data_IF_192024398965
#
_entry.id   IF_192024398965
#
_cell.length_a   1.000
_cell.length_b   1.000
_cell.length_c   1.000
_cell.angle_alpha   90.00
_cell.angle_beta   90.00
_cell.angle_gamma   90.00
#
_symmetry.space_group_name_H-M   'P 1'
#
loop_
_entity.id
_entity.type
_entity.pdbx_description
1 polymer ?
#
# COMPACT_ATOMS: atom_id res chain seq x y z
N UNK A 1 9.59 -63.31 -40.05
CA UNK A 1 8.57 -62.87 -38.96
C UNK A 1 10.29 -62.46 -37.78
N UNK A 2 10.15 -60.85 -37.02
CA UNK A 2 10.62 -60.61 -35.80
C UNK A 2 11.98 -60.58 -35.45
N UNK A 3 12.25 -58.96 -35.17
CA UNK A 3 13.19 -58.39 -34.79
C UNK A 3 14.24 -58.88 -33.54
N UNK A 4 15.40 -58.64 -32.95
CA UNK A 4 16.05 -58.30 -32.02
C UNK A 4 17.58 -57.48 -32.72
N UNK A 5 17.86 -56.32 -32.07
CA UNK A 5 19.05 -56.16 -32.42
C UNK A 5 19.49 -56.06 -31.48
N UNK A 6 21.35 -56.03 -31.86
CA UNK A 6 22.34 -55.69 -30.60
C UNK A 6 23.43 -54.39 -31.46
N UNK A 7 23.20 -53.58 -30.24
CA UNK A 7 24.31 -52.76 -29.84
C UNK A 7 25.43 -52.32 -30.47
N UNK A 8 25.70 -51.11 -31.08
CA UNK A 8 27.13 -50.23 -31.15
C UNK A 8 27.15 -48.64 -30.84
N UNK A 9 27.84 -48.31 -29.99
CA UNK A 9 28.14 -47.40 -29.87
C UNK A 9 29.04 -46.35 -30.70
N UNK A 10 28.69 -45.34 -31.21
CA UNK A 10 29.71 -44.21 -31.36
C UNK A 10 29.79 -42.85 -31.32
N UNK A 11 30.99 -42.91 -29.56
CA UNK A 11 31.73 -41.73 -29.41
C UNK A 11 31.37 -40.37 -30.74
N UNK A 12 30.92 -39.68 -29.91
CA UNK A 12 30.95 -38.23 -30.35
C UNK A 12 31.33 -37.15 -29.32
N UNK A 13 32.56 -36.75 -30.28
CA UNK A 13 33.75 -35.54 -29.49
C UNK A 13 32.77 -34.35 -29.53
N UNK A 14 33.19 -32.98 -28.80
CA UNK A 14 32.76 -32.48 -27.38
C UNK A 14 32.21 -31.26 -27.97
N UNK A 15 31.84 -31.13 -27.15
CA UNK A 15 30.56 -29.81 -26.65
C UNK A 15 31.01 -28.54 -27.16
N UNK A 16 30.19 -27.76 -28.83
CA UNK A 16 30.72 -26.79 -28.86
C UNK A 16 29.84 -25.24 -28.23
N UNK A 17 29.99 -24.84 -27.30
CA UNK A 17 30.02 -23.64 -26.09
C UNK A 17 29.79 -22.60 -27.23
N UNK A 18 28.53 -22.67 -27.58
CA UNK A 18 27.89 -21.47 -27.92
C UNK A 18 28.25 -20.10 -27.20
N UNK A 19 29.08 -19.24 -27.30
CA UNK A 19 28.66 -17.95 -26.40
C UNK A 19 27.64 -17.33 -26.13
N UNK A 20 27.82 -16.75 -24.79
CA UNK A 20 27.04 -15.96 -24.60
C UNK A 20 26.52 -14.75 -25.03
N UNK A 21 25.41 -14.25 -25.77
CA UNK A 21 25.31 -13.00 -26.28
C UNK A 21 25.47 -12.18 -24.98
N UNK A 22 26.89 -11.39 -24.69
CA UNK A 22 26.70 -10.22 -23.92
C UNK A 22 25.57 -9.03 -23.92
N UNK A 23 24.22 -9.62 -23.61
CA UNK A 23 23.20 -8.21 -23.90
C UNK A 23 23.72 -7.60 -22.42
N UNK A 24 24.43 -6.33 -22.76
CA UNK A 24 24.76 -5.09 -22.64
C UNK A 24 23.17 -4.46 -21.43
N UNK A 25 23.03 -4.70 -20.21
CA UNK A 25 22.10 -4.41 -19.56
C UNK A 25 22.28 -2.98 -18.91
N UNK A 26 22.17 -1.69 -19.94
CA UNK A 26 21.90 -0.84 -18.95
C UNK A 26 21.17 -0.32 -18.38
N UNK A 27 21.87 -0.56 -16.78
CA UNK A 27 21.51 0.11 -15.96
C UNK A 27 20.64 1.73 -15.19
N UNK A 28 20.03 2.26 -15.83
CA UNK A 28 19.67 3.50 -15.34
C UNK A 28 19.54 3.48 -14.22
N UNK A 29 20.76 3.64 -13.74
CA UNK A 29 20.65 4.43 -11.99
C UNK A 29 20.25 5.74 -12.25
N UNK A 30 18.83 6.14 -11.74
CA UNK A 30 17.53 6.90 -11.83
C UNK A 30 18.57 8.04 -10.46
N UNK A 31 19.19 8.98 -10.38
CA UNK A 31 19.63 9.78 -9.31
C UNK A 31 18.41 9.54 -8.03
N UNK A 32 18.64 9.23 -6.80
CA UNK A 32 17.26 9.59 -5.96
C UNK A 32 16.72 10.77 -5.84
N UNK A 33 15.60 10.67 -6.29
CA UNK A 33 14.53 11.60 -6.61
C UNK A 33 14.31 11.96 -4.69
N UNK A 34 14.83 12.94 -4.74
CA UNK A 34 15.15 13.85 -3.15
C UNK A 34 13.38 14.02 -3.31
N UNK A 35 12.00 12.95 -2.97
CA UNK A 35 10.91 13.30 -2.80
C UNK A 35 10.87 13.44 -1.68
N UNK A 36 10.42 14.37 -1.40
CA UNK A 36 10.04 15.08 0.24
C UNK A 36 8.39 13.84 0.28
N UNK A 37 8.94 12.78 1.35
CA UNK A 37 7.69 12.12 1.35
C UNK A 37 7.25 12.14 2.53
N UNK A 38 7.26 13.07 3.71
CA UNK A 38 6.83 13.70 4.53
C UNK A 38 5.67 15.03 3.90
N UNK A 39 4.47 15.57 4.65
CA UNK A 39 4.10 16.76 4.55
C UNK A 39 3.34 16.99 5.81
N UNK A 40 3.34 18.48 5.94
CA UNK A 40 2.84 19.08 7.44
C UNK A 40 1.92 19.38 7.32
N UNK A 41 1.05 19.24 8.81
CA UNK A 41 0.05 19.20 8.64
C UNK A 41 -0.73 20.74 8.43
N UNK A 42 -0.14 21.94 7.97
CA UNK A 42 0.12 22.71 8.09
C UNK A 42 -0.47 23.08 6.00
N UNK A 43 0.73 22.25 5.82
CA UNK A 43 0.48 22.08 3.78
C UNK A 43 -0.77 21.18 3.68
N UNK A 44 -0.85 20.83 4.57
CA UNK A 44 -2.77 19.49 4.48
C UNK A 44 -3.78 20.68 4.59
N UNK A 45 -3.66 21.76 5.29
CA UNK A 45 -4.73 22.36 5.37
C UNK A 45 -4.94 23.75 4.66
N UNK A 46 -3.68 23.62 4.10
CA UNK A 46 -3.75 25.48 3.26
C UNK A 46 -4.34 24.35 1.65
N UNK A 47 -4.48 23.29 1.58
CA UNK A 47 -5.21 22.79 0.12
C UNK A 47 -6.17 22.43 1.12
N UNK A 48 -6.99 22.70 2.03
CA UNK A 48 -8.70 22.16 2.20
C UNK A 48 -8.82 20.72 2.87
N UNK A 49 -7.61 20.31 3.34
CA UNK A 49 -7.43 18.38 4.07
C UNK A 49 -7.45 19.06 5.64
N UNK A 50 -8.23 18.58 6.54
CA UNK A 50 -8.21 18.32 8.08
C UNK A 50 -7.64 17.04 8.64
N UNK A 51 -6.83 16.81 9.02
CA UNK A 51 -5.88 15.32 10.00
C UNK A 51 -7.19 15.40 11.18
N UNK A 52 -7.68 14.29 10.87
CA UNK A 52 -8.46 13.64 12.01
C UNK A 52 -8.04 12.25 12.52
N UNK A 53 -7.41 12.13 14.10
CA UNK A 53 -6.83 11.20 14.53
C UNK A 53 -8.17 10.40 15.85
N UNK A 54 -9.24 11.13 15.89
CA UNK A 54 -10.15 10.70 16.54
C UNK A 54 -11.47 9.87 15.60
N UNK A 55 -11.88 9.05 16.06
CA UNK A 55 -13.54 8.51 15.46
C UNK A 55 -14.53 9.45 15.56
N UNK A 56 -14.34 10.23 15.88
CA UNK A 56 -15.72 11.67 16.24
C UNK A 56 -15.58 12.49 14.93
N UNK A 57 -16.66 12.73 14.84
CA UNK A 57 -17.39 12.80 13.37
C UNK A 57 -16.91 12.22 11.63
N UNK A 58 -16.34 10.91 12.13
CA UNK A 58 -16.67 10.24 11.27
C UNK A 58 -17.53 9.08 10.68
N UNK A 59 -18.22 9.66 9.66
CA UNK A 59 -19.47 9.15 8.87
C UNK A 59 -18.96 8.03 8.47
N UNK A 60 -19.27 6.60 9.17
CA UNK A 60 -19.11 5.34 8.45
C UNK A 60 -19.96 5.15 6.93
N UNK A 61 -21.33 5.36 6.94
CA UNK A 61 -21.35 5.73 5.48
C UNK A 61 -20.72 6.07 4.01
N UNK A 62 -19.84 7.09 4.73
CA UNK A 62 -18.66 7.75 3.66
C UNK A 62 -17.60 7.60 3.64
N UNK A 63 -17.09 6.85 4.95
CA UNK A 63 -16.13 5.38 4.94
C UNK A 63 -16.08 4.75 4.08
N UNK A 64 -17.28 4.49 3.68
CA UNK A 64 -17.81 2.49 3.36
C UNK A 64 -17.62 2.61 1.87
N UNK A 65 -18.05 4.45 1.46
CA UNK A 65 -18.11 4.73 0.25
C UNK A 65 -16.56 4.50 -0.01
N UNK A 66 -15.81 5.69 0.56
CA UNK A 66 -14.61 5.04 0.24
C UNK A 66 -13.53 3.76 0.22
N UNK A 67 -14.31 2.40 0.96
CA UNK A 67 -13.98 1.64 0.81
C UNK A 67 -14.36 0.82 -0.62
N UNK A 68 -15.28 1.34 -0.86
CA UNK A 68 -16.19 0.60 -1.97
C UNK A 68 -15.18 1.08 -3.39
N UNK A 69 -15.04 2.43 -3.47
CA UNK A 69 -14.42 3.26 -4.35
C UNK A 69 -12.86 2.65 -4.49
N UNK A 70 -12.28 2.50 -3.27
CA UNK A 70 -10.96 1.12 -3.81
C UNK A 70 -11.14 -0.54 -3.74
N UNK A 71 -12.02 -0.82 -4.34
CA UNK A 71 -12.68 -2.12 -4.34
C UNK A 71 -12.69 -3.32 -3.49
N UNK A 72 -12.68 -2.53 -2.44
CA UNK A 72 -13.22 -3.69 -0.98
C UNK A 72 -14.53 -3.32 -0.92
N UNK A 73 -14.90 -4.64 -0.50
CA UNK A 73 -16.40 -5.06 -0.32
C UNK A 73 -16.97 -4.02 0.88
N UNK A 74 -18.33 -3.32 0.46
CA UNK A 74 -18.77 -2.38 1.65
C UNK A 74 -19.20 -3.65 3.03
N UNK A 75 -18.67 -3.08 4.08
CA UNK A 75 -18.86 -3.36 5.68
C UNK A 75 -20.08 -3.27 6.16
N UNK A 76 -20.63 -3.80 7.16
CA UNK A 76 -21.74 -3.53 7.77
C UNK A 76 -21.05 -2.17 8.99
N UNK A 77 -21.84 -1.18 8.96
CA UNK A 77 -21.95 0.15 10.17
C UNK A 77 -21.81 0.00 11.40
N UNK A 78 -22.06 -1.37 11.86
CA UNK A 78 -22.29 -1.47 13.52
C UNK A 78 -20.84 -2.40 13.83
N UNK A 79 -20.36 -3.41 13.13
CA UNK A 79 -19.04 -4.39 13.17
C UNK A 79 -17.64 -3.05 12.52
N UNK A 80 -18.20 -2.16 11.49
CA UNK A 80 -16.76 -0.97 11.28
C UNK A 80 -16.04 -0.14 12.81
N UNK A 81 -17.97 0.75 13.26
CA UNK A 81 -18.03 1.22 14.19
C UNK A 81 -17.41 0.32 15.87
N UNK A 82 -17.30 -1.36 16.16
CA UNK A 82 -17.30 -2.15 16.75
C UNK A 82 -14.96 -1.96 16.78
N UNK A 83 -15.00 -2.32 15.41
CA UNK A 83 -13.82 -2.60 14.96
C UNK A 83 -12.68 -1.17 15.41
N UNK A 84 -13.48 0.00 15.28
CA UNK A 84 -12.50 1.53 15.13
C UNK A 84 -12.11 1.88 16.71
N UNK A 85 -13.74 1.34 17.92
CA UNK A 85 -13.54 1.30 19.01
C UNK A 85 -12.56 0.45 20.34
N UNK A 86 -12.28 -0.11 18.87
CA UNK A 86 -11.30 -1.64 19.52
C UNK A 86 -10.31 -1.26 18.63
N UNK A 87 -9.63 -0.26 18.26
CA UNK A 87 -8.18 0.22 17.60
C UNK A 87 -7.49 1.57 18.26
N UNK A 88 -6.39 0.91 18.75
CA UNK A 88 -5.49 2.05 19.38
C UNK A 88 -5.27 2.92 18.28
N UNK A 89 -4.75 3.13 16.85
CA UNK A 89 -4.18 3.97 16.28
C UNK A 89 -4.90 4.38 14.75
N UNK A 90 -5.46 5.48 14.54
CA UNK A 90 -6.41 5.72 13.62
C UNK A 90 -5.51 6.95 12.98
N UNK A 91 -6.03 7.46 11.92
CA UNK A 91 -6.17 8.55 11.30
C UNK A 91 -7.27 8.59 9.93
N UNK A 92 -8.17 10.01 10.03
CA UNK A 92 -8.53 10.26 8.49
C UNK A 92 -8.21 11.54 8.15
N UNK A 93 -8.11 11.73 6.83
CA UNK A 93 -8.03 13.33 6.29
C UNK A 93 -9.69 13.19 5.83
N UNK A 94 -10.20 14.85 6.05
CA UNK A 94 -11.60 15.41 5.60
C UNK A 94 -11.28 16.39 4.75
N UNK A 95 -12.02 16.21 3.65
CA UNK A 95 -12.52 17.24 2.80
C UNK A 95 -12.68 18.78 3.24
N UNK A 96 -12.74 19.78 3.45
CA UNK A 96 -12.86 20.98 4.38
C UNK A 96 -14.77 21.44 3.60
N UNK A 97 -14.37 21.21 2.31
CA UNK A 97 -15.56 21.49 1.63
C UNK A 97 -16.93 20.95 1.66
N UNK A 98 -16.49 19.48 1.84
CA UNK A 98 -17.72 18.63 1.55
C UNK A 98 -17.79 17.83 2.65
N UNK A 99 -16.73 18.03 3.95
CA UNK A 99 -16.61 17.22 5.05
C UNK A 99 -17.40 15.64 4.70
N UNK A 100 -15.90 15.18 3.74
CA UNK A 100 -16.47 14.06 3.67
C UNK A 100 -14.92 12.97 3.90
N UNK A 101 -14.37 11.96 4.37
CA UNK A 101 -12.78 10.95 4.55
C UNK A 101 -12.70 10.88 3.10
N UNK A 102 -11.58 11.34 2.56
CA UNK A 102 -10.79 11.39 1.65
C UNK A 102 -9.88 10.07 1.64
N UNK A 103 -9.17 9.84 3.26
CA UNK A 103 -8.51 8.93 3.02
C UNK A 103 -8.71 8.57 4.86
N UNK A 104 -8.27 7.36 5.04
CA UNK A 104 -8.51 7.09 6.26
C UNK A 104 -7.07 5.46 6.24
N UNK A 105 -6.59 5.82 7.33
CA UNK A 105 -5.94 4.82 7.84
C UNK A 105 -6.11 3.98 9.40
N UNK A 106 -5.40 2.90 10.05
CA UNK A 106 -5.95 2.53 11.09
C UNK A 106 -5.07 1.02 11.34
N UNK A 107 -4.63 1.35 12.84
CA UNK A 107 -3.68 -0.19 12.81
C UNK A 107 -3.77 -0.42 14.76
N UNK A 108 -3.42 -1.55 14.97
CA UNK A 108 -3.72 -2.26 16.15
C UNK A 108 -2.22 -2.44 16.42
N UNK A 109 -1.71 -2.67 17.94
CA UNK A 109 -0.87 -2.96 18.61
C UNK A 109 -0.48 -3.07 20.07
N UNK A 110 0.67 -4.07 20.39
CA UNK A 110 0.50 -3.89 21.72
C UNK A 110 1.07 -2.80 22.45
N UNK A 111 1.40 -2.20 21.71
CA UNK A 111 1.60 -0.30 22.24
C UNK A 111 3.64 -0.73 22.48
N UNK A 112 3.86 -1.94 22.19
CA UNK A 112 5.51 -1.81 22.68
C UNK A 112 6.33 -2.58 21.23
N UNK A 113 5.91 -3.54 20.77
CA UNK A 113 6.90 -4.28 19.72
C UNK A 113 6.51 -4.22 18.21
N UNK A 114 4.60 -4.86 18.23
CA UNK A 114 3.81 -5.62 17.23
C UNK A 114 3.02 -4.49 17.10
N UNK A 115 2.84 -3.98 15.74
CA UNK A 115 1.73 -3.40 14.84
C UNK A 115 1.09 -3.85 13.66
N UNK A 116 0.04 -3.83 13.65
CA UNK A 116 -0.71 -4.59 12.14
C UNK A 116 -1.31 -3.58 11.81
N UNK A 117 -1.28 -3.30 10.56
CA UNK A 117 -2.27 -1.96 9.78
C UNK A 117 -2.90 -2.98 8.99
N UNK A 118 -4.20 -2.52 9.08
CA UNK A 118 -5.48 -3.45 8.49
C UNK A 118 -5.56 -2.88 7.19
N UNK A 119 -6.47 -1.27 7.71
CA UNK A 119 -7.08 -0.18 6.60
C UNK A 119 -6.01 0.52 6.03
N UNK A 120 -5.83 1.00 5.09
CA UNK A 120 -5.13 2.20 4.36
C UNK A 120 -5.64 2.36 3.12
N UNK A 121 -6.60 3.27 2.95
CA UNK A 121 -7.45 3.49 1.93
C UNK A 121 -7.16 5.39 1.28
N UNK A 122 -7.39 5.45 0.46
CA UNK A 122 -7.55 7.14 -0.35
C UNK A 122 -8.36 6.93 -1.31
N UNK A 123 -9.41 7.68 -1.27
CA UNK A 123 -10.26 8.09 -2.53
C UNK A 123 -9.68 8.60 -3.72
N UNK A 124 -9.81 7.15 -4.89
CA UNK A 124 -9.22 7.50 -5.84
C UNK A 124 -9.66 8.19 -7.16
N UNK A 125 -11.15 9.30 -6.67
CA UNK A 125 -11.64 10.15 -7.44
C UNK A 125 -10.66 11.60 -7.09
N UNK A 126 -10.29 11.44 -5.47
CA UNK A 126 -9.40 12.88 -5.22
C UNK A 126 -7.77 12.54 -4.98
N UNK A 127 -7.39 12.31 -5.86
CA UNK A 127 -6.08 12.20 -6.00
C UNK A 127 -4.91 12.95 -4.93
N UNK A 128 -5.10 13.25 -4.33
CA UNK A 128 -3.61 13.98 -3.63
C UNK A 128 -2.87 12.79 -3.27
N UNK A 129 -1.57 13.70 -4.32
CA UNK A 129 -0.30 13.03 -4.51
C UNK A 129 0.30 12.81 -3.22
N UNK A 130 -0.29 13.36 -2.00
CA UNK A 130 0.65 13.44 -0.81
C UNK A 130 -0.17 12.67 0.76
N UNK A 131 -1.68 12.52 0.14
CA UNK A 131 -2.50 11.58 1.14
C UNK A 131 -2.20 9.94 1.20
N UNK A 132 -1.75 9.37 0.20
CA UNK A 132 -1.06 7.98 0.56
C UNK A 132 0.61 8.25 1.33
N UNK A 133 1.40 9.23 0.91
CA UNK A 133 2.54 9.45 1.84
C UNK A 133 2.01 9.65 3.11
N UNK A 134 1.36 10.86 3.06
CA UNK A 134 0.28 10.91 4.85
C UNK A 134 0.50 10.13 5.54
N UNK A 135 -0.41 8.70 5.29
CA UNK A 135 -0.61 7.96 5.75
C UNK A 135 0.59 6.61 6.08
N UNK A 136 1.30 6.49 5.04
CA UNK A 136 2.28 6.07 5.41
C UNK A 136 3.09 6.44 6.79
N UNK A 137 3.76 7.88 6.53
CA UNK A 137 4.13 8.86 7.24
C UNK A 137 3.56 8.77 8.92
N UNK A 138 2.09 8.56 8.86
CA UNK A 138 1.40 8.67 10.23
C UNK A 138 2.14 6.92 10.83
N UNK A 139 1.81 5.76 9.96
CA UNK A 139 2.47 4.39 10.43
C UNK A 139 3.67 4.69 10.70
N UNK A 140 4.35 4.85 10.22
CA UNK A 140 5.91 5.36 10.45
C UNK A 140 6.05 6.10 11.65
N UNK A 141 5.19 7.46 12.23
CA UNK A 141 5.58 7.98 13.10
C UNK A 141 4.90 7.23 14.70
N UNK A 142 3.69 6.78 14.18
CA UNK A 142 3.16 6.25 15.52
C UNK A 142 3.22 5.27 15.58
N UNK A 143 3.32 4.02 15.09
CA UNK A 143 3.66 2.74 15.08
C UNK A 143 5.39 2.73 15.86
N UNK A 144 6.14 3.84 15.87
CA UNK A 144 7.46 3.55 16.04
C UNK A 144 7.69 4.15 17.80
N UNK A 145 6.66 4.74 18.36
CA UNK A 145 6.91 5.62 19.43
C UNK A 145 6.21 4.54 21.04
#
# INVERSE_FOLDING_TARGET
MLLHGNISIPLRSPLRLRAPYLRNVTVSAHPPIKSEYTVSDESLQSRGFTLRRTIEDLNLDHLNTVFVAVGFPRRDTDKVRLALENTDTLLWYEYEKTKRPVAFARATGDGVFNAIIWDVVVDPNRPSHNAICCAFSFIAYHLTT
#
